data_IF_601636489315
#
_entry.id   IF_601636489315
#
_cell.length_a   1.000
_cell.length_b   1.000
_cell.length_c   1.000
_cell.angle_alpha   90.00
_cell.angle_beta   90.00
_cell.angle_gamma   90.00
#
_symmetry.space_group_name_H-M   'P 1'
#
loop_
_entity.id
_entity.type
_entity.pdbx_description
1 polymer ?
#
# COMPACT_ATOMS: atom_id res chain seq x y z
N UNK A 1 -11.51 2.36 20.06
CA UNK A 1 -11.55 2.05 18.78
C UNK A 1 -10.99 1.58 17.71
N UNK A 2 -10.86 0.33 16.94
CA UNK A 2 -10.33 0.20 16.09
C UNK A 2 -9.44 1.35 15.12
N UNK A 3 -8.93 1.48 14.97
CA UNK A 3 -8.61 2.35 13.88
C UNK A 3 -8.42 2.36 12.35
N UNK A 4 -9.72 2.44 12.36
CA UNK A 4 -10.59 2.75 11.06
C UNK A 4 -9.87 3.05 9.32
N UNK A 5 -9.31 2.49 8.66
CA UNK A 5 -9.65 3.15 7.63
C UNK A 5 -10.53 2.86 6.24
N UNK A 6 -11.06 4.24 6.27
CA UNK A 6 -12.36 4.48 5.29
C UNK A 6 -11.34 5.43 4.21
N UNK A 7 -11.89 4.55 2.60
CA UNK A 7 -11.74 4.98 1.48
C UNK A 7 -12.79 5.40 0.85
N UNK A 8 -13.52 6.98 0.39
CA UNK A 8 -13.86 7.33 -0.86
C UNK A 8 -13.69 7.00 -1.81
N UNK A 9 -14.48 6.70 -2.54
CA UNK A 9 -14.48 6.51 -4.32
C UNK A 9 -15.65 6.98 -4.48
N UNK A 10 -15.27 6.81 -5.86
CA UNK A 10 -16.72 7.32 -7.87
C UNK A 10 -15.62 8.24 -8.39
N UNK A 11 -16.47 8.71 -9.26
CA UNK A 11 -15.78 9.04 -10.57
C UNK A 11 -15.70 10.88 -10.38
N UNK A 12 -14.69 11.16 -11.16
CA UNK A 12 -14.74 12.33 -11.39
C UNK A 12 -15.54 13.39 -11.14
N UNK A 13 -15.34 14.53 -9.98
CA UNK A 13 -16.29 15.14 -9.94
C UNK A 13 -17.36 14.75 -8.82
N UNK A 14 -17.96 13.51 -8.52
CA UNK A 14 -18.82 13.60 -7.92
C UNK A 14 -18.45 14.09 -6.56
N UNK A 15 -17.27 14.20 -5.57
CA UNK A 15 -17.59 14.58 -4.38
C UNK A 15 -16.56 14.45 -3.43
N UNK A 16 -15.73 13.43 -3.85
CA UNK A 16 -14.93 12.83 -2.61
C UNK A 16 -13.90 13.62 -1.96
N UNK A 17 -13.19 13.88 -2.56
CA UNK A 17 -11.84 15.12 -1.92
C UNK A 17 -12.78 15.89 -1.20
N UNK A 18 -14.37 16.76 -1.31
CA UNK A 18 -14.88 17.19 -0.32
C UNK A 18 -15.66 16.59 0.83
N UNK A 19 -16.10 15.83 0.77
CA UNK A 19 -17.17 15.15 1.71
C UNK A 19 -15.74 14.35 2.58
N UNK A 20 -14.23 14.07 2.16
CA UNK A 20 -13.31 13.51 3.26
C UNK A 20 -13.06 15.18 4.30
N UNK A 21 -12.63 16.09 3.13
CA UNK A 21 -12.40 17.46 4.09
C UNK A 21 -13.64 17.69 5.27
N UNK A 22 -14.94 17.34 5.00
CA UNK A 22 -15.96 17.74 5.66
C UNK A 22 -16.40 16.48 7.00
N UNK A 23 -15.88 15.63 6.87
CA UNK A 23 -16.05 14.37 7.60
C UNK A 23 -14.70 13.88 9.03
N UNK A 24 -13.17 14.87 8.04
CA UNK A 24 -12.34 14.92 8.86
C UNK A 24 -12.63 15.56 10.15
N UNK A 25 -13.42 16.80 10.74
CA UNK A 25 -13.94 16.92 12.24
C UNK A 25 -14.57 16.10 12.67
N UNK A 26 -15.61 15.50 11.78
CA UNK A 26 -16.70 14.53 12.95
C UNK A 26 -16.10 13.56 13.40
N UNK A 27 -15.07 12.99 12.74
CA UNK A 27 -14.82 11.57 12.91
C UNK A 27 -12.97 11.33 13.66
N UNK A 28 -12.65 13.00 13.88
CA UNK A 28 -11.62 13.30 14.45
C UNK A 28 -10.38 12.71 13.55
N UNK A 29 -10.60 12.05 12.06
CA UNK A 29 -9.07 11.03 11.59
C UNK A 29 -8.48 12.10 10.89
N UNK A 30 -7.32 11.35 10.43
CA UNK A 30 -6.26 11.79 9.68
C UNK A 30 -7.39 11.54 8.00
N UNK A 31 -6.66 12.63 7.30
CA UNK A 31 -6.68 12.52 5.72
C UNK A 31 -5.41 12.21 4.85
N UNK A 32 -6.05 11.22 4.08
CA UNK A 32 -5.30 11.22 2.76
C UNK A 32 -5.80 11.42 1.48
N UNK A 33 -5.06 12.91 0.78
CA UNK A 33 -5.88 13.39 -0.56
C UNK A 33 -5.12 12.83 -1.53
N UNK A 34 -5.33 12.50 -2.85
CA UNK A 34 -4.90 12.42 -3.98
C UNK A 34 -4.34 13.46 -3.98
N UNK A 35 -2.92 13.67 -4.71
CA UNK A 35 -2.24 14.79 -5.25
C UNK A 35 -2.53 14.51 -7.06
N UNK A 36 -2.90 14.85 -7.57
CA UNK A 36 -2.78 14.90 -9.13
C UNK A 36 -2.28 16.13 -9.59
N UNK A 37 -2.10 16.74 -9.04
CA UNK A 37 -1.49 18.25 -9.66
C UNK A 37 0.21 18.44 -10.08
N UNK A 38 0.74 17.40 -9.40
CA UNK A 38 2.08 17.19 -9.84
C UNK A 38 2.31 16.15 -11.13
N UNK A 39 1.41 15.51 -11.64
CA UNK A 39 1.49 14.90 -12.65
C UNK A 39 1.69 15.39 -14.25
N UNK A 40 2.87 15.26 -14.78
CA UNK A 40 3.18 16.26 -15.98
C UNK A 40 2.65 15.92 -17.03
N UNK A 41 1.98 14.80 -17.09
CA UNK A 41 1.08 14.10 -18.42
C UNK A 41 -0.12 14.39 -18.43
N UNK A 42 -0.89 15.07 -17.52
CA UNK A 42 -2.03 14.68 -17.22
C UNK A 42 -2.79 15.51 -17.68
N UNK A 43 -2.42 16.57 -18.46
CA UNK A 43 -2.84 17.86 -19.25
C UNK A 43 -2.91 16.91 -20.42
N UNK A 44 -1.83 16.49 -21.29
CA UNK A 44 -1.20 15.71 -22.32
C UNK A 44 -2.40 14.90 -22.63
N UNK A 45 -2.45 14.38 -21.76
CA UNK A 45 -3.48 12.74 -21.45
C UNK A 45 -4.67 13.23 -22.03
N UNK A 46 -5.52 14.27 -21.55
CA UNK A 46 -6.49 14.94 -21.92
C UNK A 46 -6.88 15.49 -23.17
N UNK A 47 -5.58 15.76 -24.12
CA UNK A 47 -5.47 16.14 -25.29
C UNK A 47 -5.25 14.73 -26.23
N UNK A 48 -4.75 13.97 -26.38
CA UNK A 48 -4.60 12.63 -27.00
C UNK A 48 -4.02 11.57 -25.54
N UNK A 49 -5.04 10.88 -25.23
CA UNK A 49 -4.54 9.34 -24.27
C UNK A 49 -4.64 8.64 -24.66
N UNK A 50 -4.59 8.45 -25.74
CA UNK A 50 -4.02 6.98 -26.93
C UNK A 50 -2.36 6.69 -26.59
N UNK A 51 -1.73 8.13 -26.75
CA UNK A 51 -0.36 8.43 -26.52
C UNK A 51 0.13 8.68 -24.71
N UNK A 52 -0.58 9.17 -23.97
CA UNK A 52 -0.04 9.47 -23.07
C UNK A 52 -0.72 9.08 -21.99
N UNK A 53 -1.76 7.72 -22.10
CA UNK A 53 -2.23 7.14 -20.76
C UNK A 53 -0.82 6.57 -20.53
N UNK A 54 -0.34 5.62 -20.85
CA UNK A 54 0.62 4.80 -19.89
C UNK A 54 1.75 5.97 -19.46
N UNK A 55 2.18 6.92 -19.41
CA UNK A 55 3.11 7.86 -18.84
C UNK A 55 2.19 8.10 -17.33
N UNK A 56 0.86 8.58 -17.20
CA UNK A 56 -0.05 9.29 -16.84
C UNK A 56 -0.33 8.35 -15.80
N UNK A 57 -0.45 7.06 -16.41
CA UNK A 57 -0.48 5.80 -15.22
C UNK A 57 0.26 5.21 -14.69
N UNK A 58 1.28 5.33 -14.63
CA UNK A 58 2.71 4.84 -14.02
C UNK A 58 3.15 5.88 -13.72
N UNK A 59 2.94 7.22 -13.77
CA UNK A 59 2.46 8.22 -12.71
C UNK A 59 1.98 8.51 -11.52
N UNK A 60 1.06 7.95 -11.63
CA UNK A 60 -0.21 8.22 -10.83
C UNK A 60 0.02 7.01 -10.13
N UNK A 61 0.08 5.44 -10.35
CA UNK A 61 0.50 4.36 -9.86
C UNK A 61 1.56 4.48 -8.36
N UNK A 62 3.20 5.14 -8.98
CA UNK A 62 4.20 5.06 -8.37
C UNK A 62 3.96 6.27 -7.60
N UNK A 63 3.18 7.56 -7.45
CA UNK A 63 2.83 8.47 -6.98
C UNK A 63 1.44 8.09 -5.48
N UNK A 64 0.93 7.19 -5.83
CA UNK A 64 0.22 6.80 -5.12
C UNK A 64 0.89 5.53 -3.72
N UNK A 65 1.46 4.70 -4.40
CA UNK A 65 2.58 3.92 -4.41
C UNK A 65 3.52 4.45 -2.70
N UNK A 66 3.94 5.59 -3.23
CA UNK A 66 5.10 6.51 -2.38
C UNK A 66 4.05 7.09 -1.27
N UNK A 67 2.63 8.02 -1.76
CA UNK A 67 2.26 8.09 -0.31
C UNK A 67 1.38 7.07 0.12
N UNK A 68 0.99 6.00 -0.08
CA UNK A 68 -0.04 5.13 0.95
C UNK A 68 0.94 4.20 1.70
N UNK A 69 2.27 3.64 0.84
CA UNK A 69 3.41 2.85 1.74
C UNK A 69 3.69 3.10 3.19
N UNK A 70 3.63 4.68 3.14
CA UNK A 70 4.57 5.24 4.73
C UNK A 70 3.14 5.78 5.14
N UNK A 71 2.23 6.69 4.79
CA UNK A 71 1.11 7.27 5.52
C UNK A 71 0.22 6.85 5.80
N UNK A 72 -0.32 5.51 5.13
CA UNK A 72 -1.26 4.66 5.57
C UNK A 72 -1.09 4.43 6.96
N UNK A 73 -0.03 3.21 7.32
CA UNK A 73 0.52 2.62 8.15
C UNK A 73 0.87 3.87 9.55
N UNK A 74 1.27 5.45 9.29
CA UNK A 74 1.73 6.31 10.23
C UNK A 74 0.29 7.16 11.03
N UNK A 75 -0.46 7.19 9.75
CA UNK A 75 -1.84 7.82 10.50
C UNK A 75 -2.94 6.80 10.74
N UNK A 76 -2.45 5.59 10.42
CA UNK A 76 -3.33 4.57 11.64
C UNK A 76 -2.71 4.01 12.76
N UNK A 77 -1.85 4.17 13.22
CA UNK A 77 -1.30 3.98 14.24
C UNK A 77 -1.70 5.04 14.81
N UNK A 78 -1.89 6.56 14.66
CA UNK A 78 -2.78 7.91 15.37
C UNK A 78 -4.23 7.34 15.76
N UNK A 79 -4.98 7.29 14.61
CA UNK A 79 -6.34 6.92 15.11
C UNK A 79 -6.98 6.54 13.38
N UNK A 80 -8.45 6.86 13.18
CA UNK A 80 -8.80 6.57 11.63
C UNK A 80 -8.29 7.47 10.72
N UNK A 81 -8.14 6.74 9.73
CA UNK A 81 -7.81 6.81 8.13
C UNK A 81 -8.84 7.55 7.33
N UNK A 82 -9.38 8.63 6.80
CA UNK A 82 -9.98 8.79 5.62
C UNK A 82 -9.28 9.29 4.58
N UNK A 83 -9.18 8.12 3.39
CA UNK A 83 -8.84 8.89 1.88
C UNK A 83 -10.06 9.10 1.05
N UNK A 84 -10.19 9.76 0.30
CA UNK A 84 -10.53 10.27 -1.23
C UNK A 84 -10.05 9.54 -2.61
N UNK A 85 -9.28 8.65 -2.44
CA UNK A 85 -8.96 6.84 -3.11
C UNK A 85 -8.44 6.42 -2.61
N UNK A 86 -8.48 5.23 -3.18
CA UNK A 86 -8.24 3.83 -2.88
C UNK A 86 -6.73 3.50 -3.75
N UNK A 87 -5.45 2.58 -3.32
CA UNK A 87 -5.04 2.07 -4.27
C UNK A 87 -5.01 1.00 -5.18
N UNK A 88 -6.07 0.42 -5.21
CA UNK A 88 -7.00 -0.73 -6.55
C UNK A 88 -7.19 -0.19 -7.11
N UNK A 89 -8.28 1.44 -6.89
CA UNK A 89 -8.40 1.96 -8.08
C UNK A 89 -7.39 2.60 -9.53
N UNK A 90 -6.36 2.58 -9.28
CA UNK A 90 -5.48 2.37 -10.42
C UNK A 90 -6.08 1.52 -11.52
N UNK A 91 -5.82 0.41 -11.34
CA UNK A 91 -6.26 -0.56 -12.01
C UNK A 91 -7.20 -0.03 -13.27
N UNK A 92 -8.38 0.15 -12.53
CA UNK A 92 -9.63 0.26 -13.16
C UNK A 92 -9.18 1.74 -14.52
N UNK A 93 -8.57 2.52 -14.05
CA UNK A 93 -8.27 3.58 -14.71
C UNK A 93 -7.23 3.00 -15.71
N UNK A 94 -6.03 2.33 -15.64
CA UNK A 94 -5.27 1.48 -16.43
C UNK A 94 -6.04 0.49 -17.41
N UNK A 95 -7.06 -0.31 -17.11
CA UNK A 95 -7.92 -1.10 -17.88
C UNK A 95 -8.61 -0.44 -19.10
N UNK A 96 -9.25 1.24 -18.71
CA UNK A 96 -9.96 1.55 -19.57
C UNK A 96 -8.82 2.16 -20.41
N UNK A 97 -7.68 2.83 -20.30
CA UNK A 97 -6.74 3.93 -20.80
C UNK A 97 -5.54 2.59 -21.65
N UNK A 98 -5.37 1.65 -20.97
CA UNK A 98 -4.11 1.16 -21.96
C UNK A 98 -4.57 -0.09 -22.48
N UNK A 99 -3.58 -0.82 -23.68
CA UNK A 99 -4.03 -1.79 -24.30
C UNK A 99 -2.67 -2.92 -24.42
N UNK A 100 -3.08 -3.62 -24.79
CA UNK A 100 -2.02 -5.03 -24.66
C UNK A 100 -0.95 -4.98 -24.20
N UNK A 101 0.71 -4.84 -24.38
CA UNK A 101 1.62 -4.83 -24.22
C UNK A 101 1.68 -3.90 -22.38
N UNK A 102 1.09 -2.41 -22.67
CA UNK A 102 0.99 -1.52 -21.83
C UNK A 102 0.37 -2.08 -20.76
N UNK A 103 -0.85 -2.78 -20.93
CA UNK A 103 -1.76 -2.95 -19.64
C UNK A 103 -1.11 -4.26 -19.32
N UNK A 104 -0.54 -5.03 -19.42
CA UNK A 104 -0.06 -6.05 -19.53
C UNK A 104 1.50 -5.78 -18.23
N UNK A 105 1.76 -4.52 -18.86
CA UNK A 105 3.41 -4.08 -17.73
C UNK A 105 2.74 -3.60 -16.91
N UNK A 106 1.58 -3.06 -16.89
CA UNK A 106 0.86 -1.96 -15.75
C UNK A 106 0.54 -2.84 -14.74
N UNK A 107 -0.33 -3.72 -15.31
CA UNK A 107 -0.57 -4.98 -13.91
C UNK A 107 0.31 -5.57 -13.63
N UNK A 108 1.21 -5.82 -14.00
CA UNK A 108 2.55 -6.48 -13.02
C UNK A 108 3.25 -5.43 -11.76
N UNK A 109 3.11 -4.06 -12.12
CA UNK A 109 4.00 -3.48 -11.58
C UNK A 109 3.25 -2.92 -10.53
N UNK A 110 1.80 -2.82 -11.21
CA UNK A 110 1.17 -2.87 -9.87
C UNK A 110 0.30 -3.84 -8.84
N UNK A 111 0.43 -5.08 -9.23
CA UNK A 111 0.48 -6.07 -8.56
C UNK A 111 1.54 -6.27 -7.45
N UNK A 112 2.87 -5.80 -8.00
CA UNK A 112 3.73 -6.02 -6.95
C UNK A 112 4.03 -4.92 -6.16
N UNK A 113 3.45 -3.78 -6.12
CA UNK A 113 3.41 -2.79 -5.35
C UNK A 113 2.24 -2.84 -4.51
N UNK A 114 0.87 -3.40 -4.84
CA UNK A 114 -0.40 -3.48 -3.95
C UNK A 114 -0.03 -4.33 -2.83
N UNK A 115 0.81 -5.42 -2.95
CA UNK A 115 0.64 -6.30 -1.48
C UNK A 115 1.48 -5.61 -0.30
N UNK A 116 1.71 -4.47 -0.21
CA UNK A 116 3.03 -3.75 0.74
C UNK A 116 1.40 -2.79 1.63
N UNK A 117 0.21 -2.30 0.44
CA UNK A 117 -0.66 -0.88 0.68
C UNK A 117 -1.49 -1.80 2.09
N UNK A 118 -2.27 -0.87 3.00
CA UNK A 118 -3.43 -1.34 3.68
C UNK A 118 -4.77 -1.22 3.02
N UNK A 119 -5.54 -2.41 3.03
CA UNK A 119 -6.79 -2.45 2.36
C UNK A 119 -7.57 -1.45 2.84
N UNK A 120 -8.43 -0.87 2.89
CA UNK A 120 -9.65 -0.02 3.65
C UNK A 120 -10.46 -1.35 4.41
N UNK A 121 -11.17 -0.89 5.81
CA UNK A 121 -12.40 -1.53 6.28
C UNK A 121 -13.02 -0.75 5.54
N UNK A 122 -13.52 -0.25 5.18
CA UNK A 122 -14.76 0.66 4.11
C UNK A 122 -14.56 1.13 2.79
N UNK A 123 -14.81 0.88 1.76
CA UNK A 123 -15.22 1.47 0.52
C UNK A 123 -16.55 2.79 0.69
N UNK A 124 -16.69 3.84 0.22
CA UNK A 124 -17.98 4.69 0.58
C UNK A 124 -17.23 4.93 -1.10
N UNK A 125 -18.51 4.35 -1.88
CA UNK A 125 -18.51 5.29 -2.68
C UNK A 125 -19.49 6.00 -3.47
N UNK A 126 -19.12 6.91 -4.17
CA UNK A 126 -20.29 7.74 -4.28
C UNK A 126 -20.73 8.24 -5.52
N UNK A 127 -22.49 7.95 -5.54
CA UNK A 127 -22.77 7.77 -6.91
C UNK A 127 -23.31 8.95 -7.35
N UNK A 128 -23.62 9.28 -8.71
CA UNK A 128 -24.88 10.49 -8.86
C UNK A 128 -24.88 10.70 -10.54
N UNK A 129 -26.08 11.34 -11.06
CA UNK A 129 -26.30 11.05 -12.19
C UNK A 129 -24.88 11.65 -13.49
N UNK A 130 -24.71 11.50 -14.72
CA UNK A 130 -24.03 12.21 -15.45
C UNK A 130 -23.63 12.86 -15.28
N UNK A 131 -25.36 13.56 -15.86
CA UNK A 131 -25.27 15.28 -15.72
C UNK A 131 -25.37 16.19 -14.58
N UNK A 132 -25.04 15.44 -13.21
CA UNK A 132 -24.76 15.95 -12.15
C UNK A 132 -23.28 15.83 -12.09
N UNK A 133 -22.99 14.98 -12.26
CA UNK A 133 -21.59 15.13 -12.53
C UNK A 133 -21.03 16.03 -13.11
N UNK A 134 -21.22 15.77 -14.42
CA UNK A 134 -20.58 16.97 -15.49
C UNK A 134 -21.01 18.36 -14.88
N UNK A 135 -22.48 18.76 -14.82
CA UNK A 135 -22.26 20.27 -13.93
C UNK A 135 -21.47 20.14 -12.79
N UNK A 136 -20.85 18.97 -11.98
CA UNK A 136 -20.11 19.24 -11.10
C UNK A 136 -18.78 19.78 -11.67
N UNK A 137 -17.91 19.01 -12.55
CA UNK A 137 -16.69 19.10 -13.23
C UNK A 137 -16.62 20.37 -13.62
N UNK A 138 -17.47 20.79 -14.48
CA UNK A 138 -17.70 22.35 -15.01
C UNK A 138 -17.49 23.49 -13.91
N UNK A 139 -18.66 23.35 -13.13
CA UNK A 139 -18.47 24.03 -12.08
C UNK A 139 -16.89 24.46 -11.00
N UNK A 140 -15.81 23.15 -11.22
CA UNK A 140 -14.38 23.01 -10.93
C UNK A 140 -13.32 23.61 -11.51
N UNK A 141 -13.86 24.13 -12.91
CA UNK A 141 -13.24 25.18 -13.89
C UNK A 141 -11.22 24.97 -14.03
N UNK A 142 -11.01 23.43 -13.89
CA UNK A 142 -9.78 22.95 -14.41
C UNK A 142 -9.47 23.04 -15.71
N UNK A 143 -8.64 23.60 -16.03
CA UNK A 143 -8.40 23.87 -17.86
C UNK A 143 -8.18 22.58 -18.51
N UNK A 144 -8.02 21.93 -17.88
CA UNK A 144 -7.77 20.35 -18.71
C UNK A 144 -8.78 19.42 -18.43
N UNK A 145 -9.59 19.47 -18.00
CA UNK A 145 -11.36 18.91 -17.60
C UNK A 145 -12.42 19.82 -18.57
N UNK A 146 -12.14 20.80 -19.22
CA UNK A 146 -13.29 21.19 -19.97
C UNK A 146 -13.30 20.71 -21.31
N UNK A 147 -12.59 20.34 -21.64
CA UNK A 147 -12.61 19.71 -23.02
C UNK A 147 -12.95 17.92 -22.93
N UNK A 148 -13.06 17.50 -21.76
CA UNK A 148 -13.42 16.16 -21.45
C UNK A 148 -14.70 15.55 -22.02
N UNK A 149 -14.49 14.50 -23.14
CA UNK A 149 -15.04 13.65 -23.37
C UNK A 149 -16.40 13.10 -22.47
N UNK A 150 -17.81 13.67 -22.76
CA UNK A 150 -18.48 12.77 -21.73
C UNK A 150 -18.75 11.68 -21.77
N UNK A 151 -18.40 10.85 -22.49
CA UNK A 151 -18.64 9.41 -23.26
C UNK A 151 -17.55 8.44 -21.90
N UNK A 152 -16.04 9.23 -21.96
CA UNK A 152 -15.27 8.95 -20.87
C UNK A 152 -15.61 8.95 -19.26
N UNK A 153 -16.60 9.86 -18.99
CA UNK A 153 -17.35 9.76 -17.72
C UNK A 153 -18.36 8.78 -17.82
N UNK A 154 -18.86 8.53 -18.43
CA UNK A 154 -19.81 7.16 -18.76
C UNK A 154 -19.14 5.91 -18.49
N UNK A 155 -18.24 5.49 -19.04
CA UNK A 155 -17.54 4.47 -19.28
C UNK A 155 -16.41 4.43 -18.24
N UNK A 156 -16.19 5.35 -17.34
CA UNK A 156 -15.47 5.60 -15.87
C UNK A 156 -16.33 5.03 -15.06
N UNK A 157 -17.77 5.15 -14.64
CA UNK A 157 -18.73 4.99 -14.04
C UNK A 157 -19.05 3.58 -14.02
N UNK A 158 -19.20 2.87 -15.48
CA UNK A 158 -19.40 1.64 -15.92
C UNK A 158 -18.45 0.59 -15.22
N UNK A 159 -17.18 1.17 -15.19
CA UNK A 159 -15.68 0.32 -14.92
C UNK A 159 -16.04 0.67 -13.33
N UNK A 160 -16.45 1.56 -12.64
CA UNK A 160 -16.56 1.51 -11.06
C UNK A 160 -17.66 0.39 -10.47
N UNK A 161 -18.69 0.36 -11.47
CA UNK A 161 -19.77 -0.39 -10.99
C UNK A 161 -19.05 -1.62 -10.78
N UNK A 162 -18.15 -2.11 -12.21
CA UNK A 162 -17.91 -3.67 -12.88
C UNK A 162 -16.80 -3.98 -11.79
N UNK A 163 -16.19 -3.03 -11.23
CA UNK A 163 -14.30 -3.37 -10.11
C UNK A 163 -15.61 -3.28 -9.02
N UNK A 164 -16.30 -2.70 -8.18
CA UNK A 164 -17.18 -2.82 -7.09
C UNK A 164 -17.57 -4.12 -7.38
N UNK A 165 -18.65 -4.64 -8.07
CA UNK A 165 -19.33 -5.60 -7.58
C UNK A 165 -18.17 -7.25 -7.87
N UNK A 166 -16.99 -6.84 -8.60
CA UNK A 166 -15.79 -7.85 -8.08
C UNK A 166 -15.55 -7.78 -7.23
N UNK A 167 -15.58 -6.66 -6.12
CA UNK A 167 -14.80 -6.69 -4.52
C UNK A 167 -15.25 -7.44 -3.71
N UNK A 168 -14.77 -8.78 -3.23
CA UNK A 168 -15.83 -9.46 -2.28
C UNK A 168 -14.78 -9.30 -0.86
N UNK A 169 -13.77 -8.63 -0.76
CA UNK A 169 -12.38 -8.41 0.94
C UNK A 169 -13.46 -7.64 1.38
N UNK A 170 -14.07 -6.20 1.04
CA UNK A 170 -14.18 -5.14 1.59
C UNK A 170 -15.77 -4.86 1.49
N UNK A 171 -16.14 -4.06 2.62
CA UNK A 171 -17.55 -3.59 2.69
C UNK A 171 -17.77 -2.68 1.91
N UNK A 172 -18.55 -2.03 1.43
CA UNK A 172 -18.88 -1.04 -0.09
C UNK A 172 -20.15 -0.50 0.38
N UNK A 173 -20.02 0.31 0.76
CA UNK A 173 -21.67 1.71 1.27
C UNK A 173 -21.31 2.58 0.21
N UNK A 174 -22.76 2.51 -0.92
CA UNK A 174 -22.79 3.01 -2.05
C UNK A 174 -24.04 3.99 -1.30
N UNK A 175 -23.51 5.84 -1.62
CA UNK A 175 -23.91 6.74 -1.59
C UNK A 175 -24.26 7.69 -2.53
N UNK A 176 -25.93 7.47 -2.67
CA UNK A 176 -26.08 8.55 -4.22
C UNK A 176 -26.32 9.93 -3.35
N UNK A 177 -25.80 11.08 -4.61
CA UNK A 177 -25.53 12.26 -4.19
C UNK A 177 -25.99 13.27 -4.79
N UNK A 178 -26.92 13.09 -5.70
CA UNK A 178 -27.65 13.51 -6.82
C UNK A 178 -28.87 14.91 -5.82
N UNK A 179 -29.62 14.31 -4.54
CA UNK A 179 -29.83 15.44 -3.76
C UNK A 179 -29.17 15.43 -2.80
N UNK A 180 -28.02 15.17 -2.24
CA UNK A 180 -27.38 15.66 -1.30
C UNK A 180 -26.61 16.55 -1.21
N UNK A 181 -26.84 17.65 -0.56
CA UNK A 181 -25.95 18.75 -0.44
C UNK A 181 -24.93 18.92 0.87
N UNK A 182 -24.30 17.98 1.34
CA UNK A 182 -23.29 18.01 2.28
C UNK A 182 -22.38 19.39 2.93
N UNK A 183 -21.85 20.30 1.60
CA UNK A 183 -21.44 21.87 1.56
C UNK A 183 -22.24 22.57 2.30
N UNK A 184 -23.75 22.37 1.87
CA UNK A 184 -24.74 23.65 2.25
C UNK A 184 -25.43 23.34 3.32
N UNK A 185 -25.53 21.94 3.43
CA UNK A 185 -26.61 21.21 4.22
C UNK A 185 -26.32 20.69 5.55
N UNK A 186 -25.68 21.23 6.49
CA UNK A 186 -25.18 20.08 7.90
C UNK A 186 -25.88 18.51 7.96
N UNK A 187 -27.13 18.96 7.95
CA UNK A 187 -28.12 17.31 7.77
C UNK A 187 -27.45 16.77 7.08
N UNK A 188 -27.34 16.66 5.94
CA UNK A 188 -26.80 15.94 4.45
C UNK A 188 -25.83 15.70 4.65
N UNK A 189 -24.79 16.06 5.21
CA UNK A 189 -23.48 15.53 5.90
C UNK A 189 -23.49 14.73 7.29
N UNK A 190 -24.36 15.01 8.13
CA UNK A 190 -25.06 14.12 9.15
C UNK A 190 -25.37 13.06 8.94
N UNK A 191 -26.03 12.69 8.13
CA UNK A 191 -26.79 11.79 7.52
C UNK A 191 -25.65 10.61 6.54
N UNK A 192 -24.63 11.68 5.85
CA UNK A 192 -23.83 10.54 5.01
C UNK A 192 -22.90 9.61 6.57
N UNK A 193 -22.52 10.59 7.50
CA UNK A 193 -21.57 10.50 8.52
C UNK A 193 -22.45 8.81 9.13
N UNK A 194 -23.09 9.28 9.50
CA UNK A 194 -24.39 8.45 10.52
C UNK A 194 -24.36 6.48 9.50
N UNK A 195 -24.72 7.06 8.00
CA UNK A 195 -24.42 5.69 7.48
C UNK A 195 -23.07 5.19 7.94
N UNK A 196 -22.12 6.27 7.79
CA UNK A 196 -20.19 5.42 7.76
C UNK A 196 -20.44 4.70 9.20
N UNK A 197 -20.78 5.96 10.28
CA UNK A 197 -20.32 5.04 11.57
C UNK A 197 -21.56 3.56 11.61
N UNK A 198 -22.83 3.67 11.32
CA UNK A 198 -23.54 2.46 10.95
C UNK A 198 -22.85 1.17 10.71
N UNK A 199 -22.57 1.76 9.35
CA UNK A 199 -21.60 0.32 8.40
C UNK A 199 -20.19 0.17 9.00
N UNK A 200 -19.40 1.03 9.73
CA UNK A 200 -18.04 0.68 10.56
C UNK A 200 -18.56 -0.57 11.95
N UNK A 201 -19.89 -0.10 12.39
CA UNK A 201 -20.38 -0.87 13.40
C UNK A 201 -20.92 -2.20 13.44
N UNK A 202 -21.20 -2.25 12.13
CA UNK A 202 -22.28 -3.41 11.16
C UNK A 202 -20.52 -4.48 11.16
N UNK A 203 -19.90 -3.72 10.22
CA UNK A 203 -18.51 -4.55 9.92
C UNK A 203 -17.24 -4.87 11.03
N UNK A 204 -17.40 -4.09 12.10
CA UNK A 204 -16.88 -3.95 13.32
C UNK A 204 -16.97 -5.01 14.16
N UNK A 205 -17.86 -6.26 13.97
CA UNK A 205 -18.07 -6.76 14.64
C UNK A 205 -18.14 -8.81 13.62
N UNK A 206 -17.04 -8.73 12.66
CA UNK A 206 -16.74 -9.22 11.89
C UNK A 206 -16.05 -9.27 10.80
N UNK A 207 -14.41 -9.43 10.58
CA UNK A 207 -14.00 -10.12 10.60
C UNK A 207 -12.93 -11.09 11.43
N UNK A 208 -12.79 -12.18 12.29
CA UNK A 208 -11.45 -13.05 12.66
C UNK A 208 -10.54 -11.78 11.25
N UNK A 209 -9.53 -11.63 11.80
CA UNK A 209 -8.47 -12.02 10.86
C UNK A 209 -8.03 -13.25 11.44
N UNK A 210 -8.55 -13.68 10.11
CA UNK A 210 -7.58 -15.11 9.54
C UNK A 210 -7.26 -16.41 10.70
N UNK A 211 -7.73 -17.48 10.53
CA UNK A 211 -8.09 -18.43 10.83
C UNK A 211 -6.75 -18.59 12.02
N UNK A 212 -7.75 -19.42 13.03
CA UNK A 212 -6.93 -19.87 14.39
C UNK A 212 -5.82 -20.81 14.15
N UNK A 213 -6.20 -21.34 12.97
CA UNK A 213 -4.94 -22.67 12.32
C UNK A 213 -3.37 -21.48 11.85
N UNK A 214 -3.72 -20.54 11.34
CA UNK A 214 -2.45 -19.74 10.84
C UNK A 214 -2.16 -19.07 11.51
N UNK A 215 -2.61 -18.92 12.50
CA UNK A 215 -1.70 -17.93 13.53
C UNK A 215 -1.36 -18.92 14.32
N UNK A 216 -1.77 -20.54 15.12
CA UNK A 216 -1.56 -21.60 15.39
C UNK A 216 0.28 -21.90 14.64
N UNK A 217 0.19 -22.15 13.62
CA UNK A 217 1.70 -22.34 12.79
C UNK A 217 2.94 -21.46 13.51
N UNK A 218 2.22 -20.12 13.32
CA UNK A 218 3.26 -19.15 14.56
C UNK A 218 4.02 -19.79 15.55
N UNK A 219 2.94 -20.02 16.69
CA UNK A 219 3.18 -20.69 17.69
C UNK A 219 4.49 -22.07 17.77
N UNK A 220 5.42 -21.18 17.73
CA UNK A 220 6.40 -22.45 18.22
C UNK A 220 7.56 -23.05 16.42
N UNK A 221 7.17 -22.05 15.54
CA UNK A 221 7.27 -22.69 14.24
C UNK A 221 9.11 -22.85 14.11
N UNK A 222 9.11 -23.90 13.41
CA UNK A 222 10.48 -23.86 12.61
C UNK A 222 10.54 -23.60 10.96
N UNK A 223 11.81 -23.25 10.83
CA UNK A 223 11.64 -22.76 8.95
C UNK A 223 10.54 -23.21 8.37
N UNK A 224 10.05 -25.13 8.19
CA UNK A 224 9.50 -25.33 7.67
C UNK A 224 7.64 -24.79 8.07
N UNK A 225 7.88 -24.62 9.22
CA UNK A 225 6.30 -24.25 9.73
C UNK A 225 6.09 -22.38 9.22
N UNK A 226 7.59 -21.81 9.13
CA UNK A 226 7.16 -20.39 8.24
C UNK A 226 7.01 -20.23 6.84
N UNK A 227 7.69 -21.55 6.06
CA UNK A 227 7.31 -21.67 4.62
C UNK A 227 5.76 -22.27 4.02
N UNK A 228 5.20 -23.32 5.38
CA UNK A 228 4.03 -23.49 5.64
C UNK A 228 2.87 -21.84 5.20
N UNK A 229 3.39 -21.61 6.68
CA UNK A 229 2.39 -20.08 6.81
C UNK A 229 2.69 -19.20 5.52
N UNK A 230 3.40 -19.29 4.94
CA UNK A 230 3.42 -18.27 3.51
C UNK A 230 2.50 -18.87 2.43
N UNK A 231 2.90 -20.12 2.36
CA UNK A 231 2.31 -20.77 0.99
C UNK A 231 0.68 -20.68 1.47
N UNK A 232 0.27 -20.91 3.10
CA UNK A 232 -1.15 -20.67 3.15
C UNK A 232 -1.84 -19.08 2.84
N UNK A 233 -0.83 -18.16 3.73
CA UNK A 233 -1.02 -16.89 3.28
C UNK A 233 -1.32 -16.31 1.60
N UNK A 234 -0.21 -16.88 1.28
CA UNK A 234 -0.35 -16.01 -0.62
C UNK A 234 -1.28 -16.47 -1.19
N UNK A 235 -1.65 -18.01 -0.87
CA UNK A 235 -2.86 -18.53 -1.66
C UNK A 235 -4.12 -17.56 -1.18
N UNK A 236 -4.47 -17.52 -0.10
CA UNK A 236 -5.31 -16.46 0.83
C UNK A 236 -5.38 -15.28 -0.25
N UNK A 237 -3.94 -14.20 -0.25
CA UNK A 237 -4.35 -13.43 -0.67
C UNK A 237 -4.08 -13.29 -1.96
N UNK A 238 -4.12 -13.92 -2.61
CA UNK A 238 -4.15 -14.23 -3.99
C UNK A 238 -2.09 -13.15 -4.25
N UNK A 239 -1.53 -13.32 -3.59
CA UNK A 239 0.03 -12.75 -4.28
C UNK A 239 0.66 -13.58 -5.49
N UNK A 240 1.58 -12.63 -6.02
CA UNK A 240 1.58 -13.11 -7.24
C UNK A 240 3.27 -14.22 -7.17
N UNK A 241 2.94 -15.45 -7.77
CA UNK A 241 4.36 -16.24 -7.84
C UNK A 241 5.51 -16.17 -8.76
N UNK A 242 5.37 -15.05 -9.28
CA UNK A 242 6.56 -14.44 -10.30
C UNK A 242 7.66 -14.44 -9.50
N UNK A 243 9.08 -14.79 -10.27
CA UNK A 243 10.04 -15.36 -8.86
C UNK A 243 10.85 -14.19 -9.23
N UNK A 244 10.73 -13.17 -10.27
CA UNK A 244 11.54 -12.04 -10.25
C UNK A 244 11.13 -10.57 -9.92
N UNK A 245 9.68 -10.84 -9.43
CA UNK A 245 9.00 -9.84 -8.77
C UNK A 245 9.57 -10.28 -7.61
N UNK A 246 9.55 -11.29 -6.59
CA UNK A 246 9.90 -11.80 -5.60
C UNK A 246 11.02 -11.39 -4.85
N UNK A 247 12.07 -11.41 -6.40
CA UNK A 247 13.02 -11.00 -5.66
C UNK A 247 13.38 -9.64 -6.23
N UNK A 248 12.58 -8.78 -7.13
CA UNK A 248 12.59 -6.97 -6.66
C UNK A 248 12.34 -7.24 -5.28
N UNK A 249 11.32 -7.63 -4.69
CA UNK A 249 11.08 -7.37 -3.27
C UNK A 249 11.59 -7.60 -2.22
N UNK A 250 12.41 -8.64 -2.86
CA UNK A 250 13.83 -9.29 -1.68
C UNK A 250 14.91 -8.32 -1.83
N UNK A 251 15.15 -7.82 -2.67
CA UNK A 251 16.27 -6.86 -3.15
C UNK A 251 16.31 -4.90 -2.07
N UNK A 252 14.73 -4.76 -2.61
CA UNK A 252 14.18 -3.71 -1.62
C UNK A 252 14.44 -3.94 -0.09
N UNK A 253 13.61 -5.24 0.70
CA UNK A 253 13.99 -5.17 1.75
C UNK A 253 15.43 -5.19 2.45
N UNK A 254 16.32 -5.57 1.20
CA UNK A 254 18.02 -5.30 1.62
C UNK A 254 17.92 -4.02 1.68
N UNK A 255 18.08 -3.05 0.76
CA UNK A 255 18.14 -2.11 0.70
C UNK A 255 17.56 -1.31 1.96
N UNK A 256 16.41 -1.65 2.91
CA UNK A 256 15.54 -1.27 4.19
C UNK A 256 16.77 -1.81 5.34
N UNK A 257 16.99 -2.86 5.58
CA UNK A 257 18.02 -3.41 6.47
C UNK A 257 19.39 -2.67 6.04
N UNK A 258 19.79 -2.24 5.24
CA UNK A 258 21.03 -1.47 4.53
C UNK A 258 20.58 -0.06 5.21
N UNK A 259 20.00 0.59 5.16
CA UNK A 259 19.41 1.73 5.41
C UNK A 259 19.29 1.71 7.10
N UNK A 260 18.66 0.79 7.76
CA UNK A 260 18.89 1.15 9.39
C UNK A 260 20.10 1.06 9.96
N UNK A 261 20.96 -0.19 9.14
CA UNK A 261 22.08 -0.61 9.43
C UNK A 261 23.17 0.97 9.59
N UNK A 262 22.91 1.89 8.79
CA UNK A 262 23.78 3.42 8.60
C UNK A 262 23.14 4.30 9.69
N UNK A 263 21.68 4.14 10.29
CA UNK A 263 21.27 4.63 11.50
C UNK A 263 21.89 4.62 12.67
N UNK A 264 21.63 3.21 12.77
CA UNK A 264 22.71 2.65 14.10
C UNK A 264 24.20 3.00 13.72
N UNK A 265 25.11 3.10 12.83
CA UNK A 265 25.96 3.63 12.44
C UNK A 265 26.54 5.22 13.10
N UNK A 266 25.83 6.09 12.37
CA UNK A 266 25.16 7.42 12.54
C UNK A 266 24.90 7.41 14.21
N UNK A 267 24.15 6.63 14.82
CA UNK A 267 23.93 7.05 16.27
C UNK A 267 24.87 6.57 17.03
N UNK A 268 25.68 5.48 16.98
CA UNK A 268 26.77 5.06 17.13
C UNK A 268 27.99 6.16 17.44
N UNK A 269 28.31 7.30 16.31
CA UNK A 269 29.11 7.56 16.50
C UNK A 269 29.03 9.11 17.31
N UNK A 270 27.45 9.74 17.19
CA UNK A 270 27.15 10.66 17.60
C UNK A 270 27.48 10.13 19.25
N UNK A 271 26.61 9.02 20.04
CA UNK A 271 26.60 8.62 21.19
C UNK A 271 28.85 8.36 21.48
N UNK A 272 29.31 8.45 20.78
CA UNK A 272 30.83 7.78 21.01
C UNK A 272 31.19 9.70 21.33
N UNK A 273 30.98 10.66 20.59
CA UNK A 273 31.33 11.73 20.72
C UNK A 273 30.77 12.43 21.67
N UNK A 274 29.71 12.18 22.02
CA UNK A 274 28.79 12.73 23.31
C UNK A 274 29.40 12.13 24.62
N UNK A 275 29.38 11.01 25.08
CA UNK A 275 29.84 10.20 25.61
C UNK A 275 31.45 9.85 26.27
N UNK A 276 31.67 10.71 25.22
CA UNK A 276 33.79 10.79 25.08
C UNK A 276 33.88 9.29 25.31
N UNK A 277 33.87 7.92 24.93
CA UNK A 277 34.01 6.60 24.57
C UNK A 277 33.90 6.12 22.83
N UNK A 278 34.09 4.86 23.14
CA UNK A 278 34.76 4.63 21.96
C UNK A 278 33.35 3.96 21.38
N UNK A 279 33.93 3.83 19.89
CA UNK A 279 32.62 3.61 19.04
C UNK A 279 32.01 2.18 19.42
N UNK A 280 33.13 1.14 19.59
CA UNK A 280 32.84 0.45 20.30
C UNK A 280 31.83 0.22 21.53
N UNK A 281 32.28 0.83 22.55
CA UNK A 281 31.32 1.11 23.75
C UNK A 281 29.86 1.52 23.60
N UNK A 282 29.62 2.41 22.39
CA UNK A 282 28.54 3.05 21.89
C UNK A 282 27.64 2.34 21.29
N UNK A 283 28.23 1.29 19.88
CA UNK A 283 27.24 0.43 19.11
C UNK A 283 26.58 -0.10 20.22
N UNK A 284 26.77 -1.05 21.30
CA UNK A 284 25.25 -1.80 21.51
C UNK A 284 23.88 -0.95 22.05
N UNK A 285 24.33 0.76 22.63
CA UNK A 285 23.51 1.74 22.75
C UNK A 285 22.60 1.65 21.77
N UNK A 286 23.30 1.70 20.57
CA UNK A 286 22.16 2.26 19.19
C UNK A 286 21.69 1.53 18.69
N UNK A 287 22.64 0.09 19.04
CA UNK A 287 21.20 -1.01 18.14
C UNK A 287 20.50 -1.19 18.68
N UNK A 288 20.54 -1.13 19.84
CA UNK A 288 18.99 -0.96 21.13
C UNK A 288 17.84 0.15 20.95
N UNK A 289 18.35 1.26 20.59
CA UNK A 289 17.24 1.91 20.35
C UNK A 289 16.66 1.84 18.78
N UNK A 290 17.70 1.44 18.14
CA UNK A 290 17.04 0.88 16.68
C UNK A 290 16.61 -0.44 16.54
N UNK A 291 16.34 -1.21 17.66
CA UNK A 291 16.73 -2.60 17.41
C UNK A 291 14.94 -2.65 17.08
N UNK A 292 14.12 -2.17 17.08
CA UNK A 292 12.50 -2.55 16.88
C UNK A 292 12.31 -2.49 15.25
N UNK A 293 13.34 -0.95 14.51
CA UNK A 293 13.25 -1.52 13.23
C UNK A 293 13.79 -2.33 12.58
N UNK A 294 14.92 -2.96 13.11
CA UNK A 294 16.12 -3.18 12.62
C UNK A 294 15.35 -4.46 12.46
N UNK A 295 14.56 -5.42 13.40
CA UNK A 295 13.64 -6.61 13.91
C UNK A 295 13.11 -6.41 12.44
N UNK A 296 12.07 -5.71 12.35
CA UNK A 296 11.20 -5.65 11.44
C UNK A 296 11.39 -5.89 9.91
N UNK A 297 13.22 -4.51 9.34
CA UNK A 297 13.19 -4.93 8.20
C UNK A 297 13.56 -6.47 8.01
N UNK A 298 14.67 -6.98 8.97
CA UNK A 298 15.20 -8.40 8.87
C UNK A 298 13.78 -9.21 8.99
N UNK A 299 12.62 -9.11 9.52
CA UNK A 299 11.41 -10.25 9.58
C UNK A 299 10.72 -9.99 7.87
N UNK A 300 11.01 -8.53 6.83
CA UNK A 300 10.17 -8.83 6.08
C UNK A 300 11.62 -9.42 5.02
N UNK A 301 12.23 -9.31 5.33
CA UNK A 301 13.99 -10.07 4.10
C UNK A 301 13.51 -11.36 4.63
N UNK A 302 13.43 -11.68 5.63
CA UNK A 302 13.25 -13.46 5.63
C UNK A 302 11.83 -13.89 4.68
N UNK A 303 10.88 -12.95 5.16
CA UNK A 303 9.40 -13.19 4.35
C UNK A 303 9.69 -13.92 2.92
N UNK A 304 10.06 -12.91 2.31
CA UNK A 304 10.11 -12.80 1.01
C UNK A 304 11.66 -14.03 0.25
N UNK A 305 12.53 -14.64 1.33
CA UNK A 305 13.32 -15.24 1.34
C UNK A 305 12.68 -16.66 1.41
N UNK A 306 11.78 -16.82 2.68
CA UNK A 306 10.72 -18.00 2.28
C UNK A 306 9.81 -18.10 0.88
N UNK A 307 9.15 -17.08 0.79
CA UNK A 307 8.30 -16.66 -0.49
C UNK A 307 9.07 -17.98 -1.70
N UNK A 308 10.00 -17.22 -2.16
CA UNK A 308 11.11 -17.47 -3.02
C UNK A 308 11.53 -19.01 -2.65
N UNK A 309 11.53 -19.43 -1.75
CA UNK A 309 12.48 -20.95 -1.62
C UNK A 309 10.74 -21.55 -1.89
N UNK A 310 9.46 -21.66 -1.64
CA UNK A 310 8.41 -21.54 -1.46
C UNK A 310 8.06 -21.86 -3.31
N UNK A 311 8.32 -20.84 -3.66
CA UNK A 311 7.91 -20.83 -5.31
C UNK A 311 8.86 -21.62 -5.99
N UNK A 312 10.01 -21.87 -5.80
CA UNK A 312 10.78 -23.00 -6.46
C UNK A 312 11.20 -24.58 -5.81
N UNK A 313 10.28 -24.61 -5.01
CA UNK A 313 10.04 -25.71 -3.90
C UNK A 313 11.36 -26.34 -3.33
N UNK A 314 11.92 -25.33 -2.99
CA UNK A 314 13.18 -25.45 -1.86
C UNK A 314 13.15 -25.74 -0.37
N UNK A 315 13.16 -26.75 -0.15
CA UNK A 315 12.93 -26.91 1.56
C UNK A 315 14.36 -26.12 1.96
N UNK A 316 13.55 -25.39 2.88
CA UNK A 316 15.16 -23.73 3.12
C UNK A 316 15.66 -24.39 4.38
N UNK A 317 15.01 -25.02 5.38
CA UNK A 317 15.89 -25.82 6.54
C UNK A 317 17.16 -26.67 6.01
N UNK A 318 16.09 -27.81 5.52
CA UNK A 318 17.44 -28.98 4.63
C UNK A 318 18.37 -28.27 3.87
N UNK A 319 17.83 -27.10 3.06
CA UNK A 319 19.21 -26.61 2.44
C UNK A 319 20.44 -25.92 3.57
N UNK A 320 19.79 -25.40 4.36
CA UNK A 320 20.18 -25.09 5.06
C UNK A 320 21.22 -25.78 5.78
N UNK A 321 20.68 -27.15 6.60
CA UNK A 321 21.33 -27.63 7.02
C UNK A 321 22.61 -28.30 6.29
N UNK A 322 22.16 -28.98 4.91
CA UNK A 322 23.41 -29.49 3.96
C UNK A 322 23.78 -28.49 3.99
N UNK A 323 23.80 -27.17 3.99
CA UNK A 323 25.32 -26.12 3.56
C UNK A 323 25.98 -26.36 4.89
N UNK A 324 25.37 -26.45 6.45
CA UNK A 324 25.79 -26.34 6.79
C UNK A 324 27.04 -27.44 7.53
N UNK A 325 26.50 -28.82 7.07
CA UNK A 325 27.42 -29.76 7.22
C UNK A 325 28.66 -29.70 6.15
N UNK A 326 28.50 -29.35 5.00
CA UNK A 326 29.14 -29.24 4.19
C UNK A 326 30.10 -28.21 4.67
N UNK A 327 30.07 -26.65 5.07
CA UNK A 327 31.11 -25.78 5.95
C UNK A 327 31.25 -26.29 7.12
N UNK A 328 31.45 -27.39 7.52
CA UNK A 328 31.96 -27.94 8.93
C UNK A 328 33.20 -29.19 8.62
N UNK A 329 33.35 -29.30 7.39
CA UNK A 329 34.37 -30.11 6.79
C UNK A 329 35.41 -29.03 6.06
N UNK A 330 35.22 -27.89 5.59
CA UNK A 330 36.08 -26.85 5.07
C UNK A 330 36.86 -26.11 6.29
N UNK A 331 38.14 -25.89 5.67
CA UNK A 331 39.18 -25.45 6.09
C UNK A 331 39.10 -23.52 5.76
N UNK A 332 38.89 -22.65 6.89
CA UNK A 332 39.30 -21.48 6.68
C UNK A 332 39.85 -20.53 7.38
N UNK A 333 40.71 -20.07 5.93
CA UNK A 333 41.38 -19.32 6.30
C UNK A 333 41.50 -17.93 7.32
N UNK A 334 42.33 -18.34 8.10
CA UNK A 334 42.32 -16.81 9.37
C UNK A 334 41.88 -15.67 8.83
N UNK A 335 41.38 -14.68 9.16
CA UNK A 335 41.02 -13.91 8.41
C UNK A 335 42.14 -12.87 7.53
N UNK A 336 41.79 -12.37 6.31
CA UNK A 336 43.01 -11.20 6.41
C UNK A 336 42.83 -10.23 6.97
N UNK A 337 43.96 -10.42 7.93
CA UNK A 337 44.57 -9.15 8.32
C UNK A 337 45.76 -7.95 6.89
N UNK A 338 44.64 -7.73 6.43
CA UNK A 338 45.41 -6.69 5.72
C UNK A 338 46.02 -5.21 6.98
N UNK A 339 47.37 -5.52 6.53
CA UNK A 339 47.91 -4.20 7.53
C UNK A 339 47.74 -3.04 6.95
N UNK A 340 47.40 -1.72 7.39
CA UNK A 340 47.17 -0.81 7.29
C UNK A 340 48.19 -0.15 6.48
N UNK A 341 48.47 0.22 5.91
CA UNK A 341 49.94 0.96 5.00
C UNK A 341 49.91 2.49 5.34
N UNK A 342 50.71 3.07 6.48
CA UNK A 342 50.50 4.28 7.04
C UNK A 342 50.46 5.38 5.63
#
# INVERSE_FOLDING_TARGET
MPNNFVAIEGVIGVGKTTLARLLQPKFKASILMEVFEENPFLAEFYGDRERYAFQTQIFFLLSRYHQQHQAVPDALSQGMLISDYTFAKDELFAWLNLKDDELAMYGRVHAALGEKIPKPNLIVYLQADHEVIMRRIAHRDRPYERNMDPEYIRNLTSAYEAWLSNLQDIPVLVINTNELDFLANEQDLDYVASQIQKELEANGNGKPIESEAQATLLNGGDIPAFQEFHRQLDVSKGFDPDLFFNYILLVEEMGEVASELIKIWGDAKHLAAEGSCSLAEALPEAINRNRATLRSELADLLAYTLKIANYTGIDLEQAYLDKMKQNLSRDWPKERTQPRSD
#
